data_IF_011179358507
#
_entry.id   IF_011179358507
#
_cell.length_a   1.000
_cell.length_b   1.000
_cell.length_c   1.000
_cell.angle_alpha   90.00
_cell.angle_beta   90.00
_cell.angle_gamma   90.00
#
_symmetry.space_group_name_H-M   'P 1'
#
loop_
_entity.id
_entity.type
_entity.pdbx_description
1 polymer ?
#
# COMPACT_ATOMS: atom_id res chain seq x y z
N UNK A 1 17.34 9.65 -19.03
CA UNK A 1 16.73 8.94 -18.32
C UNK A 1 15.15 8.52 -18.97
N UNK A 2 14.74 7.33 -19.19
CA UNK A 2 13.38 7.82 -19.69
C UNK A 2 12.49 7.73 -18.80
N UNK A 3 11.24 8.16 -18.57
CA UNK A 3 10.10 7.93 -17.69
C UNK A 3 10.03 7.06 -17.32
N UNK A 4 10.26 5.58 -17.52
CA UNK A 4 10.66 3.98 -17.03
C UNK A 4 11.52 3.91 -16.24
N UNK A 5 12.83 4.28 -16.75
CA UNK A 5 14.33 3.99 -15.82
C UNK A 5 13.74 4.55 -14.55
N UNK A 6 13.58 5.88 -14.26
CA UNK A 6 12.79 6.97 -13.05
C UNK A 6 11.99 5.69 -12.38
N UNK A 7 10.87 5.26 -12.97
CA UNK A 7 10.14 4.36 -12.37
C UNK A 7 10.76 3.06 -11.45
N UNK A 8 11.48 2.36 -12.35
CA UNK A 8 12.04 1.01 -11.75
C UNK A 8 12.97 1.31 -10.82
N UNK A 9 13.82 2.53 -10.90
CA UNK A 9 14.79 2.83 -9.77
C UNK A 9 14.34 3.31 -8.27
N UNK A 10 12.68 4.06 -8.41
CA UNK A 10 11.80 4.46 -7.33
C UNK A 10 11.27 2.91 -6.81
N UNK A 11 10.91 1.94 -7.73
CA UNK A 11 10.42 0.39 -7.29
C UNK A 11 11.85 -0.21 -6.48
N UNK A 12 13.03 0.00 -7.08
CA UNK A 12 13.71 -1.18 -6.47
C UNK A 12 14.61 -0.18 -5.31
N UNK A 13 14.38 1.03 -5.30
CA UNK A 13 14.56 1.78 -3.95
C UNK A 13 13.68 1.39 -2.28
N UNK A 14 12.01 1.52 -3.05
CA UNK A 14 10.86 0.29 -2.20
C UNK A 14 11.57 -1.11 -1.19
N UNK A 15 11.77 -1.40 -2.44
CA UNK A 15 12.11 -2.88 -2.25
C UNK A 15 13.25 -3.32 -0.87
N UNK A 16 14.19 -2.12 -0.79
CA UNK A 16 15.14 -2.40 0.67
C UNK A 16 14.12 -2.33 1.53
N UNK A 17 13.34 -1.08 1.90
CA UNK A 17 12.54 -1.38 2.91
C UNK A 17 11.21 -1.11 3.07
N UNK A 18 10.53 -2.21 2.05
CA UNK A 18 9.61 -2.32 1.80
C UNK A 18 9.60 -3.73 2.12
N UNK A 19 8.54 -4.77 1.78
CA UNK A 19 8.73 -5.93 2.05
C UNK A 19 7.48 -6.16 1.20
N UNK A 20 7.14 -7.04 0.00
CA UNK A 20 6.15 -7.41 -1.05
C UNK A 20 4.81 -7.63 -0.24
N UNK A 21 3.64 -7.29 -0.20
CA UNK A 21 2.64 -8.39 0.15
C UNK A 21 1.07 -8.59 -1.22
N UNK A 22 1.45 -9.75 -1.45
CA UNK A 22 0.48 -10.10 -2.39
C UNK A 22 -0.38 -10.44 -1.69
N UNK A 23 -1.58 -10.05 -1.52
CA UNK A 23 -3.09 -10.32 -1.16
C UNK A 23 -4.16 -10.53 -2.69
N UNK A 24 -5.24 -11.43 -1.96
CA UNK A 24 -6.55 -11.20 -2.92
C UNK A 24 -7.44 -10.81 -2.11
N UNK A 25 -8.64 -10.40 -2.26
CA UNK A 25 -9.61 -9.55 -1.83
C UNK A 25 -10.75 -9.94 -2.29
N UNK A 26 -11.75 -9.81 -1.31
CA UNK A 26 -13.11 -9.74 -2.46
C UNK A 26 -13.12 -8.59 -3.01
N UNK A 27 -13.94 -8.88 -4.31
CA UNK A 27 -14.31 -7.46 -5.05
C UNK A 27 -14.65 -6.28 -3.96
N UNK A 28 -15.82 -6.28 -3.64
CA UNK A 28 -16.77 -5.59 -2.95
C UNK A 28 -15.54 -4.87 -1.98
N UNK A 29 -14.37 -5.14 -1.23
CA UNK A 29 -13.57 -4.77 0.03
C UNK A 29 -12.63 -3.95 -1.35
N UNK A 30 -12.24 -4.56 -2.11
CA UNK A 30 -11.09 -4.03 -3.04
C UNK A 30 -11.75 -2.88 -3.49
N UNK A 31 -12.91 -2.88 -3.96
CA UNK A 31 -13.28 -1.36 -4.63
C UNK A 31 -13.58 -0.39 -3.56
N UNK A 32 -14.14 -0.58 -2.40
CA UNK A 32 -14.42 -0.01 -1.31
C UNK A 32 -13.11 0.67 -1.16
N UNK A 33 -12.18 -0.06 -0.91
CA UNK A 33 -10.52 0.22 -0.72
C UNK A 33 -10.07 1.01 -1.45
N UNK A 34 -10.52 1.00 -3.09
CA UNK A 34 -9.72 2.20 -4.37
C UNK A 34 -10.26 2.96 -3.78
N UNK A 35 -11.93 3.71 -3.70
CA UNK A 35 -12.84 4.66 -3.05
C UNK A 35 -12.14 5.67 -2.05
N UNK A 36 -11.71 4.78 -0.67
CA UNK A 36 -10.92 5.02 0.18
C UNK A 36 -9.50 5.80 0.30
N UNK A 37 -8.71 5.06 -1.00
CA UNK A 37 -7.72 5.75 -0.98
C UNK A 37 -7.84 7.14 -2.22
N UNK A 38 -8.63 7.21 -2.91
CA UNK A 38 -8.74 8.38 -3.13
C UNK A 38 -9.24 9.88 -2.61
N UNK A 39 -9.97 9.09 -1.83
CA UNK A 39 -10.72 10.13 -0.41
C UNK A 39 -9.09 10.73 0.12
N UNK A 40 -8.52 9.89 0.53
CA UNK A 40 -7.42 9.72 1.66
C UNK A 40 -6.31 10.88 0.70
N UNK A 41 -6.58 10.51 -0.85
CA UNK A 41 -5.73 11.13 -1.32
C UNK A 41 -3.90 9.77 -1.33
N UNK A 42 -4.36 8.68 -1.03
CA UNK A 42 -3.07 7.49 -0.17
C UNK A 42 -3.01 7.12 -1.67
N UNK A 43 -2.19 5.69 -1.37
CA UNK A 43 -1.55 4.57 -1.88
C UNK A 43 -2.49 3.61 -1.65
N UNK A 44 -3.04 2.21 -2.05
CA UNK A 44 -3.63 1.40 -1.85
C UNK A 44 -2.35 1.06 -0.93
N UNK A 45 -1.47 0.57 -0.73
CA UNK A 45 -0.02 0.00 0.02
C UNK A 45 -0.29 1.02 1.12
N UNK A 46 -0.34 1.92 1.21
CA UNK A 46 0.20 2.91 2.51
C UNK A 46 -1.50 2.83 3.43
N UNK A 47 -2.45 3.17 2.77
CA UNK A 47 -3.80 2.51 3.26
C UNK A 47 -3.75 1.15 4.20
N UNK A 48 -3.51 0.34 3.44
CA UNK A 48 -3.21 -1.14 4.24
C UNK A 48 -2.07 -1.10 5.43
N UNK A 49 -0.67 -0.53 5.11
CA UNK A 49 0.12 -0.08 6.14
C UNK A 49 -0.57 0.55 7.17
N UNK A 50 -1.30 1.48 7.17
CA UNK A 50 -2.09 2.52 8.33
C UNK A 50 -2.76 1.15 9.13
N UNK A 51 -3.74 0.78 8.23
CA UNK A 51 -4.89 -0.34 8.85
C UNK A 51 -4.06 -1.37 9.64
N UNK A 52 -3.16 -1.60 9.03
CA UNK A 52 -2.13 -3.27 9.81
C UNK A 52 -1.60 -2.51 11.16
N UNK A 53 -1.18 -0.98 11.36
CA UNK A 53 0.12 -0.52 12.41
C UNK A 53 -1.54 -0.82 13.18
N UNK A 54 -2.37 0.31 12.98
CA UNK A 54 -3.14 0.55 13.83
C UNK A 54 -3.85 -0.76 14.64
N UNK A 55 -4.29 -1.96 13.79
CA UNK A 55 -4.34 -3.60 14.41
C UNK A 55 -3.41 -3.26 15.49
N UNK A 56 -1.87 -3.47 14.97
CA UNK A 56 -0.73 -4.12 15.75
C UNK A 56 -1.09 -3.34 17.28
N UNK A 57 -1.15 -2.02 17.06
CA UNK A 57 -0.88 -1.09 18.39
C UNK A 57 -2.33 -1.41 19.19
N UNK A 58 -3.51 -1.68 18.31
CA UNK A 58 -4.38 -2.12 19.36
C UNK A 58 -4.35 -3.41 19.79
N UNK A 59 -3.67 -4.59 19.31
CA UNK A 59 -3.41 -5.82 20.06
C UNK A 59 -2.16 -6.13 20.93
N UNK A 60 -1.32 -5.19 21.23
CA UNK A 60 -0.15 -4.95 22.06
C UNK A 60 -0.23 -4.41 23.07
N UNK A 61 -1.78 -3.63 23.33
CA UNK A 61 -2.32 -2.92 24.35
C UNK A 61 -2.84 -3.73 25.16
#
# INVERSE_FOLDING_TARGET
MSASEKQQAAVARKKLTHKELKIYLRNAIKDRLVVECEKAGLTQAEYIERLLQQAFDELDK
#
